data_IF_028247307840
#
_entry.id   IF_028247307840
#
_cell.length_a   1.000
_cell.length_b   1.000
_cell.length_c   1.000
_cell.angle_alpha   90.00
_cell.angle_beta   90.00
_cell.angle_gamma   90.00
#
_symmetry.space_group_name_H-M   'P 1'
#
loop_
_entity.id
_entity.type
_entity.pdbx_description
1 polymer ?
#
# COMPACT_ATOMS: atom_id res chain seq x y z
N UNK A 1 6.77 -1.23 -22.53
CA UNK A 1 7.13 -1.77 -21.16
C UNK A 1 8.27 -2.18 -21.38
N UNK A 2 9.25 -3.43 -22.11
CA UNK A 2 10.17 -3.52 -21.96
C UNK A 2 11.27 -2.57 -21.43
N UNK A 3 11.42 -1.64 -22.86
CA UNK A 3 12.32 -0.18 -23.06
C UNK A 3 12.21 0.23 -21.22
N UNK A 4 11.32 0.62 -20.72
CA UNK A 4 10.75 1.47 -19.30
C UNK A 4 11.63 0.25 -18.17
N UNK A 5 11.58 -0.92 -18.56
CA UNK A 5 12.65 -1.62 -17.89
C UNK A 5 13.32 -2.32 -17.46
N UNK A 6 13.90 -1.57 -18.86
CA UNK A 6 15.66 -1.98 -19.10
C UNK A 6 16.66 -0.97 -19.27
N UNK A 7 15.93 0.06 -19.61
CA UNK A 7 16.54 1.20 -20.15
C UNK A 7 16.52 2.57 -19.31
N UNK A 8 17.81 2.82 -18.38
CA UNK A 8 17.18 3.93 -17.70
C UNK A 8 17.49 5.29 -17.98
N UNK A 9 17.11 5.33 -19.07
CA UNK A 9 17.16 6.76 -19.89
C UNK A 9 15.84 7.05 -19.76
N UNK A 10 14.80 5.90 -19.67
CA UNK A 10 13.17 6.41 -20.00
C UNK A 10 12.95 6.38 -18.68
N UNK A 11 12.73 7.71 -18.20
CA UNK A 11 12.39 8.09 -16.51
C UNK A 11 10.78 8.10 -16.43
N UNK A 12 9.90 8.15 -17.31
CA UNK A 12 8.59 8.80 -17.38
C UNK A 12 7.77 7.63 -18.48
N UNK A 13 7.13 6.87 -17.11
CA UNK A 13 6.07 5.79 -18.01
C UNK A 13 4.57 6.49 -17.85
N UNK A 14 3.76 6.88 -18.83
CA UNK A 14 2.21 7.36 -18.59
C UNK A 14 1.23 5.64 -19.08
N UNK A 15 0.62 6.06 -18.09
CA UNK A 15 -0.23 4.72 -18.48
C UNK A 15 -1.70 5.36 -17.91
N UNK A 16 -3.02 5.56 -18.38
CA UNK A 16 -4.75 4.82 -17.97
C UNK A 16 -4.33 4.15 -16.58
N UNK A 17 -5.55 4.46 -15.90
CA UNK A 17 -5.34 3.47 -14.49
C UNK A 17 -6.32 2.55 -15.01
N UNK A 18 -7.25 2.45 -16.15
CA UNK A 18 -7.89 1.34 -16.64
C UNK A 18 -6.93 -0.04 -17.25
N UNK A 19 -6.16 0.80 -18.33
CA UNK A 19 -4.63 0.17 -18.70
C UNK A 19 -3.77 -0.58 -17.29
N UNK A 20 -3.69 -0.41 -16.54
CA UNK A 20 -3.10 -0.49 -15.11
C UNK A 20 -3.53 -2.01 -14.96
N UNK A 21 -5.12 -1.92 -15.11
CA UNK A 21 -6.07 -3.36 -14.99
C UNK A 21 -5.43 -4.78 -15.65
N UNK A 22 -4.38 -4.58 -16.77
CA UNK A 22 -4.25 -5.63 -17.43
C UNK A 22 -3.40 -6.46 -17.37
N UNK A 23 -2.17 -6.09 -16.00
CA UNK A 23 -1.39 -7.17 -15.57
C UNK A 23 -0.30 -6.65 -15.80
N UNK A 24 0.45 -5.58 -16.07
CA UNK A 24 2.00 -5.40 -16.89
C UNK A 24 2.53 -4.98 -15.60
N UNK A 25 4.19 -5.51 -15.92
CA UNK A 25 4.80 -5.29 -14.82
C UNK A 25 5.61 -4.04 -14.87
N UNK A 26 5.80 -3.29 -13.55
CA UNK A 26 6.52 -1.89 -13.90
C UNK A 26 7.38 -1.62 -12.74
N UNK A 27 7.81 -2.59 -12.37
CA UNK A 27 8.80 -2.95 -10.86
C UNK A 27 10.11 -2.06 -11.44
N UNK A 28 10.68 -1.33 -12.29
CA UNK A 28 11.64 -0.66 -12.59
C UNK A 28 11.07 1.03 -11.70
N UNK A 29 9.84 0.94 -11.26
CA UNK A 29 9.68 2.49 -11.05
C UNK A 29 9.27 1.81 -9.33
N UNK A 30 9.59 2.94 -9.16
CA UNK A 30 9.76 3.30 -7.24
C UNK A 30 8.89 4.61 -6.74
N UNK A 31 8.22 5.29 -8.17
CA UNK A 31 7.09 6.48 -7.73
C UNK A 31 5.94 6.60 -8.75
N UNK A 32 4.84 6.40 -7.83
CA UNK A 32 3.68 6.11 -8.59
C UNK A 32 2.94 7.60 -8.42
N UNK A 33 2.48 8.45 -9.34
CA UNK A 33 1.71 9.65 -9.49
C UNK A 33 0.33 9.66 -9.55
N UNK A 34 -0.69 9.58 -8.85
CA UNK A 34 -1.93 9.74 -9.65
C UNK A 34 -2.66 10.70 -9.43
N UNK A 35 -2.41 10.85 -10.96
CA UNK A 35 -2.48 12.88 -11.36
C UNK A 35 -4.22 12.82 -11.27
N UNK A 36 -5.55 11.66 -11.44
CA UNK A 36 -6.82 12.04 -11.33
C UNK A 36 -6.85 10.31 -10.46
N UNK A 37 -8.39 10.60 -9.71
CA UNK A 37 -8.25 9.13 -9.06
C UNK A 37 -9.88 8.94 -9.57
N UNK A 38 -9.97 7.44 -9.50
CA UNK A 38 -10.90 6.73 -10.39
C UNK A 38 -11.78 6.50 -8.81
N UNK A 39 -13.52 6.44 -9.33
CA UNK A 39 -14.97 6.66 -8.56
C UNK A 39 -14.83 5.27 -7.60
N UNK A 40 -14.20 4.31 -7.99
CA UNK A 40 -13.77 2.99 -7.70
C UNK A 40 -12.07 2.60 -7.06
N UNK A 41 -11.94 2.93 -6.02
CA UNK A 41 -10.71 2.71 -5.20
C UNK A 41 -9.67 1.67 -5.60
N UNK A 42 -10.38 0.84 -5.89
CA UNK A 42 -9.46 -0.62 -6.64
C UNK A 42 -9.00 -0.48 -7.78
N UNK A 43 -9.49 0.09 -8.38
CA UNK A 43 -8.94 0.90 -9.68
C UNK A 43 -7.87 1.08 -9.69
N UNK A 44 -7.40 2.49 -8.61
CA UNK A 44 -6.05 3.00 -8.13
C UNK A 44 -4.98 1.91 -7.66
N UNK A 45 -5.86 1.21 -6.78
CA UNK A 45 -4.99 0.48 -5.90
C UNK A 45 -4.36 -0.52 -7.29
N UNK A 46 -5.20 -1.23 -7.83
CA UNK A 46 -4.55 -2.13 -9.36
C UNK A 46 -3.68 -1.35 -10.21
N UNK A 47 -3.62 -0.59 -10.28
CA UNK A 47 -2.75 0.49 -10.97
C UNK A 47 -1.30 0.51 -10.07
N UNK A 48 -1.39 0.69 -8.36
CA UNK A 48 -0.42 0.93 -7.75
C UNK A 48 0.81 -0.38 -7.78
N UNK A 49 -0.08 -1.02 -7.58
CA UNK A 49 0.34 -2.81 -7.38
C UNK A 49 0.84 -3.53 -8.87
N UNK A 50 0.99 -2.50 -9.62
CA UNK A 50 2.09 -2.61 -11.11
C UNK A 50 3.52 -2.27 -10.50
N UNK A 51 3.68 -1.33 -9.67
CA UNK A 51 4.96 -0.59 -9.36
C UNK A 51 5.26 -1.61 -7.96
N UNK A 52 4.69 -1.50 -6.82
CA UNK A 52 4.56 -1.85 -5.84
C UNK A 52 3.98 -3.65 -6.04
N UNK A 53 4.90 -4.91 -6.37
CA UNK A 53 4.60 -6.20 -6.74
C UNK A 53 6.14 -6.82 -6.60
N UNK A 54 5.54 -7.81 -6.21
CA UNK A 54 6.84 -8.85 -5.96
C UNK A 54 7.83 -9.15 -7.20
N UNK A 55 9.19 -8.54 -6.79
CA UNK A 55 10.31 -8.02 -7.76
C UNK A 55 10.61 -6.97 -7.53
N UNK A 56 10.24 -6.16 -6.80
CA UNK A 56 10.37 -4.50 -6.35
C UNK A 56 11.46 -4.54 -5.67
N UNK A 57 12.54 -3.61 -5.27
CA UNK A 57 13.55 -3.78 -4.72
C UNK A 57 13.78 -2.22 -3.96
N UNK A 58 13.20 -1.20 -4.75
CA UNK A 58 13.17 0.16 -3.72
C UNK A 58 12.02 0.05 -3.36
N UNK A 59 11.83 1.41 -1.93
CA UNK A 59 10.63 1.26 -1.16
C UNK A 59 9.95 2.44 -2.51
N UNK A 60 8.63 1.68 -2.49
CA UNK A 60 7.31 2.43 -3.41
C UNK A 60 6.96 3.88 -2.71
N UNK A 61 6.93 5.02 -3.36
CA UNK A 61 5.55 6.07 -2.83
C UNK A 61 4.77 6.28 -3.92
N UNK A 62 3.52 6.62 -3.51
CA UNK A 62 2.30 6.95 -3.90
C UNK A 62 2.13 8.46 -3.68
N UNK A 63 1.67 9.43 -4.93
CA UNK A 63 1.43 9.94 -4.87
C UNK A 63 0.01 10.53 -5.30
N UNK A 64 -0.55 10.91 -4.50
CA UNK A 64 -2.38 11.22 -5.15
C UNK A 64 -2.81 12.65 -5.26
N UNK A 65 -2.42 13.37 -6.15
CA UNK A 65 -3.08 14.55 -6.27
C UNK A 65 -4.56 14.78 -6.50
N UNK A 66 -5.09 16.19 -5.73
CA UNK A 66 -6.59 15.94 -5.31
C UNK A 66 -6.51 17.58 -5.37
N UNK A 67 -7.53 18.32 -6.29
CA UNK A 67 -7.97 19.39 -6.19
C UNK A 67 -8.80 19.94 -5.16
N UNK A 68 -8.23 20.07 -4.26
CA UNK A 68 -9.18 21.34 -3.15
C UNK A 68 -9.80 22.15 -3.39
N UNK A 69 -11.30 21.83 -2.69
CA UNK A 69 -12.87 22.76 -2.88
C UNK A 69 -13.53 21.86 -4.77
N UNK A 70 -13.03 20.64 -5.28
CA UNK A 70 -13.55 20.67 -6.16
C UNK A 70 -14.14 19.43 -6.04
N UNK A 71 -15.05 18.82 -7.32
CA UNK A 71 -15.72 17.36 -7.28
C UNK A 71 -13.95 16.40 -6.76
N UNK A 72 -13.02 16.38 -7.58
CA UNK A 72 -11.67 15.98 -6.74
C UNK A 72 -11.69 15.00 -5.32
N UNK A 73 -12.06 16.35 -4.65
CA UNK A 73 -12.22 15.91 -3.24
C UNK A 73 -13.26 15.08 -2.70
N UNK A 74 -14.35 15.20 -3.33
CA UNK A 74 -15.78 14.79 -2.92
C UNK A 74 -15.47 13.14 -3.91
N UNK A 75 -14.87 12.71 -4.53
CA UNK A 75 -14.68 11.51 -5.03
C UNK A 75 -13.50 10.44 -4.56
N UNK A 76 -12.34 11.15 -3.87
CA UNK A 76 -11.59 10.73 -3.30
C UNK A 76 -12.47 10.77 -1.52
N UNK A 77 -12.88 11.14 -0.85
CA UNK A 77 -13.99 11.12 0.03
C UNK A 77 -15.02 10.08 0.33
N UNK A 78 -15.83 9.93 -0.99
CA UNK A 78 -16.16 8.70 -1.24
C UNK A 78 -15.52 7.67 -1.85
N UNK A 79 -14.47 7.50 -2.38
CA UNK A 79 -13.43 6.80 -2.76
C UNK A 79 -12.74 6.02 -1.04
N UNK A 80 -12.61 6.48 -0.45
CA UNK A 80 -12.13 6.16 0.74
C UNK A 80 -13.22 5.42 1.69
N UNK A 81 -14.46 6.77 1.87
CA UNK A 81 -15.75 5.90 2.38
C UNK A 81 -15.82 4.31 2.08
N UNK A 82 -15.77 3.57 0.98
CA UNK A 82 -15.67 2.63 -0.07
C UNK A 82 -15.08 1.86 0.28
N UNK A 83 -13.73 2.13 0.58
CA UNK A 83 -12.78 1.21 0.86
C UNK A 83 -12.79 0.51 2.35
N UNK A 84 -13.11 1.87 3.36
CA UNK A 84 -13.50 1.59 4.80
C UNK A 84 -14.44 0.63 4.83
N UNK A 85 -15.23 0.70 3.86
CA UNK A 85 -17.05 0.08 4.00
C UNK A 85 -16.11 -1.59 3.98
N UNK A 86 -15.25 -1.98 2.96
CA UNK A 86 -14.97 -3.09 1.93
C UNK A 86 -13.86 -3.48 3.13
N UNK A 87 -13.10 -3.31 3.76
CA UNK A 87 -12.14 -3.47 5.17
C UNK A 87 -13.20 -3.81 6.26
N UNK A 88 -14.04 -3.50 6.78
CA UNK A 88 -15.38 -3.81 7.56
C UNK A 88 -15.97 -5.62 7.07
N UNK A 89 -16.39 -5.59 5.97
CA UNK A 89 -16.92 -6.45 5.18
C UNK A 89 -15.92 -7.67 5.34
N UNK A 90 -14.59 -7.83 5.09
CA UNK A 90 -13.67 -8.66 4.91
C UNK A 90 -13.52 -9.26 6.13
N UNK A 91 -13.10 -8.77 7.47
CA UNK A 91 -13.41 -8.52 8.53
C UNK A 91 -14.65 -9.53 8.77
N UNK A 92 -15.78 -8.60 8.70
CA UNK A 92 -16.66 -9.69 9.21
C UNK A 92 -17.09 -11.34 8.13
N UNK A 93 -16.41 -11.42 7.35
CA UNK A 93 -16.82 -12.67 6.44
C UNK A 93 -15.77 -13.89 7.02
N UNK A 94 -14.06 -12.79 7.21
CA UNK A 94 -13.14 -13.87 7.80
C UNK A 94 -14.26 -14.95 8.94
N UNK A 95 -15.07 -13.86 9.95
CA UNK A 95 -15.61 -14.55 11.26
C UNK A 95 -16.80 -16.04 10.60
N UNK A 96 -17.36 -15.74 9.26
CA UNK A 96 -18.12 -16.51 8.53
C UNK A 96 -17.44 -17.78 8.13
N UNK A 97 -15.93 -17.78 7.61
CA UNK A 97 -15.54 -18.67 6.00
C UNK A 97 -14.87 -19.94 7.51
N UNK A 98 -14.92 -19.96 8.93
CA UNK A 98 -14.44 -20.64 9.68
C UNK A 98 -15.36 -21.28 10.18
N UNK A 99 -16.33 -22.59 9.29
CA UNK A 99 -16.75 -23.39 10.12
C UNK A 99 -16.21 -24.57 11.05
N UNK A 100 -15.56 -24.24 12.46
CA UNK A 100 -15.72 -25.15 13.40
C UNK A 100 -16.64 -24.76 14.75
N UNK A 101 -17.41 -25.87 14.94
CA UNK A 101 -18.32 -24.91 16.29
C UNK A 101 -19.13 -23.95 16.63
N UNK A 102 -20.30 -24.83 16.65
CA UNK A 102 -21.18 -24.11 17.80
C UNK A 102 -20.97 -23.58 18.81
N UNK A 103 -21.78 -22.40 18.11
CA UNK A 103 -23.01 -21.71 19.24
C UNK A 103 -22.97 -19.96 19.03
N UNK A 104 -24.14 -20.09 18.90
CA UNK A 104 -24.20 -18.72 18.41
C UNK A 104 -24.49 -17.71 19.96
N UNK A 105 -23.37 -16.97 19.70
CA UNK A 105 -23.72 -15.42 20.35
C UNK A 105 -22.94 -14.55 19.79
N UNK A 106 -23.97 -13.03 19.96
CA UNK A 106 -23.92 -12.02 18.90
C UNK A 106 -22.51 -11.15 19.98
N UNK A 107 -21.55 -11.01 19.04
CA UNK A 107 -20.73 -9.98 18.86
C UNK A 107 -19.85 -9.70 17.34
N UNK A 108 -20.26 -9.34 16.43
CA UNK A 108 -19.97 -7.82 16.22
C UNK A 108 -18.26 -7.55 16.52
N UNK A 109 -17.82 -7.17 15.30
CA UNK A 109 -15.93 -6.65 15.70
C UNK A 109 -15.78 -5.84 17.10
N UNK A 110 -14.78 -6.28 18.06
CA UNK A 110 -14.28 -6.13 18.83
C UNK A 110 -14.48 -4.48 18.54
N UNK A 111 -15.09 -3.49 19.76
CA UNK A 111 -15.26 -2.27 19.72
C UNK A 111 -14.20 -1.24 19.52
N UNK A 112 -12.98 -2.12 20.07
CA UNK A 112 -11.69 -1.05 19.92
C UNK A 112 -10.99 -1.11 18.43
N UNK A 113 -11.23 -2.52 17.78
CA UNK A 113 -10.48 -3.07 16.24
C UNK A 113 -11.60 -2.02 15.44
N UNK A 114 -12.74 -1.76 15.95
CA UNK A 114 -13.69 -1.01 15.20
C UNK A 114 -13.08 0.17 14.85
N UNK A 115 -12.87 0.94 16.22
CA UNK A 115 -12.26 2.36 15.91
C UNK A 115 -10.97 2.10 15.76
N UNK A 116 -10.10 1.56 15.38
CA UNK A 116 -8.94 1.47 14.98
C UNK A 116 -9.15 1.61 12.94
N UNK A 117 -9.80 0.18 12.69
CA UNK A 117 -10.15 0.38 11.55
C UNK A 117 -10.86 1.63 10.77
N UNK A 118 -11.65 2.20 11.78
CA UNK A 118 -12.66 3.78 11.64
C UNK A 118 -12.05 5.04 11.31
N UNK A 119 -10.82 4.66 12.43
CA UNK A 119 -9.88 5.80 12.37
C UNK A 119 -8.72 5.67 11.42
N UNK A 120 -8.01 4.72 11.37
CA UNK A 120 -7.00 4.13 10.10
C UNK A 120 -7.51 4.92 8.71
N UNK A 121 -6.62 5.94 8.29
CA UNK A 121 -6.59 6.92 6.90
C UNK A 121 -5.98 5.44 5.93
N UNK A 122 -6.03 5.84 5.00
CA UNK A 122 -5.31 5.21 3.84
C UNK A 122 -3.72 5.82 3.14
N UNK A 123 -3.68 7.25 3.83
CA UNK A 123 -2.48 7.70 3.51
C UNK A 123 -1.97 8.40 4.55
N UNK A 124 -0.72 8.63 4.54
CA UNK A 124 0.16 9.08 5.85
C UNK A 124 0.40 10.53 6.00
N UNK A 125 0.51 10.98 4.58
CA UNK A 125 0.79 13.00 4.60
C UNK A 125 -0.09 13.22 3.97
N UNK A 126 -0.30 14.31 4.44
CA UNK A 126 -1.94 14.97 3.48
C UNK A 126 -1.26 16.69 3.53
N UNK A 127 -1.15 17.41 2.23
CA UNK A 127 -0.58 18.85 2.40
C UNK A 127 -2.20 19.41 1.59
N UNK A 128 -2.00 20.45 2.26
CA UNK A 128 -3.17 21.77 1.41
C UNK A 128 -2.32 22.47 1.36
N UNK A 129 -2.68 23.16 -0.16
CA UNK A 129 -2.41 24.55 -0.63
C UNK A 129 -3.06 25.64 -0.44
N UNK A 130 -2.02 26.59 0.04
CA UNK A 130 -2.88 28.22 0.92
C UNK A 130 -3.27 28.70 -0.58
N UNK A 131 -4.15 29.85 -0.43
CA UNK A 131 -4.60 30.79 -1.89
C UNK A 131 -3.50 31.30 -2.79
N UNK A 132 -2.37 31.57 -2.21
CA UNK A 132 -1.20 31.70 -3.10
C UNK A 132 -0.14 30.88 -3.74
N UNK A 133 0.01 30.19 -3.08
CA UNK A 133 0.78 28.42 -3.27
C UNK A 133 0.48 27.47 -3.10
N UNK A 134 0.87 27.01 -4.49
CA UNK A 134 0.06 25.19 -4.34
C UNK A 134 0.50 24.62 -3.45
N UNK A 135 2.14 24.87 -3.23
CA UNK A 135 3.11 23.98 -2.53
C UNK A 135 3.97 24.99 -1.75
N UNK A 136 4.62 24.86 -0.08
CA UNK A 136 5.93 25.27 0.02
C UNK A 136 6.99 25.01 -0.37
N UNK A 137 8.21 25.07 -0.60
CA UNK A 137 9.71 24.59 -0.61
C UNK A 137 9.77 23.72 0.23
N UNK A 138 9.21 24.31 1.24
CA UNK A 138 9.51 23.29 2.76
C UNK A 138 8.63 22.12 3.18
N UNK A 139 7.41 22.15 1.95
CA UNK A 139 6.49 20.91 2.48
C UNK A 139 6.63 19.96 1.15
N UNK A 140 7.30 20.42 0.18
CA UNK A 140 7.39 19.63 -0.90
C UNK A 140 8.69 18.92 -0.55
N UNK A 141 10.05 19.30 0.30
CA UNK A 141 11.02 18.84 0.93
C UNK A 141 10.74 17.68 1.19
N UNK A 142 9.62 18.08 2.60
CA UNK A 142 9.27 16.98 3.36
C UNK A 142 8.08 15.99 2.78
N UNK A 143 7.62 16.06 1.21
CA UNK A 143 7.01 15.22 0.54
C UNK A 143 7.59 14.46 -0.38
N UNK A 144 9.21 14.81 -0.26
CA UNK A 144 9.89 13.87 -1.04
C UNK A 144 11.18 13.30 -0.22
N UNK A 145 10.97 13.70 0.75
CA UNK A 145 11.52 12.88 1.85
C UNK A 145 11.37 11.42 2.47
N UNK A 146 12.19 10.33 1.89
CA UNK A 146 12.06 9.08 1.97
C UNK A 146 12.74 8.32 2.84
N UNK A 147 13.84 8.73 3.39
CA UNK A 147 14.40 8.55 4.73
C UNK A 147 14.08 7.36 5.76
N UNK A 148 12.57 8.15 6.57
CA UNK A 148 11.57 7.12 6.81
C UNK A 148 11.17 5.54 6.41
N UNK A 149 11.23 5.69 5.03
CA UNK A 149 10.66 4.14 4.15
C UNK A 149 11.93 3.50 4.34
N UNK A 150 12.99 4.05 3.61
CA UNK A 150 14.32 2.90 3.56
C UNK A 150 14.64 2.71 5.15
N UNK A 151 14.39 3.36 5.80
CA UNK A 151 14.46 2.69 7.33
C UNK A 151 13.48 1.66 8.13
N UNK A 152 12.33 1.97 7.75
CA UNK A 152 11.41 0.42 7.53
C UNK A 152 12.08 -0.57 6.57
N UNK A 153 12.39 -0.39 5.32
CA UNK A 153 13.00 -1.15 4.69
C UNK A 153 13.95 -2.41 5.09
N UNK A 154 15.30 -1.41 5.46
CA UNK A 154 16.31 -1.84 6.08
C UNK A 154 15.93 -2.63 7.10
N UNK A 155 14.79 -2.11 8.00
CA UNK A 155 14.39 -3.00 9.23
C UNK A 155 14.22 -4.37 8.98
N UNK A 156 12.94 -4.26 7.68
CA UNK A 156 12.42 -5.36 7.42
C UNK A 156 12.95 -6.83 7.28
N UNK A 157 14.14 -6.15 6.27
CA UNK A 157 15.13 -7.17 6.12
C UNK A 157 16.07 -7.63 7.14
N UNK A 158 16.63 -6.69 8.03
CA UNK A 158 17.07 -7.60 9.31
C UNK A 158 16.15 -9.00 9.56
N UNK A 159 14.76 -8.43 10.33
CA UNK A 159 14.15 -9.13 10.53
C UNK A 159 13.82 -10.08 9.80
N UNK A 160 14.03 -10.13 8.47
CA UNK A 160 14.12 -11.57 7.32
C UNK A 160 15.21 -12.26 7.59
N UNK A 161 16.21 -11.19 7.90
CA UNK A 161 17.57 -12.15 7.85
C UNK A 161 18.10 -12.73 9.31
N UNK A 162 17.42 -12.35 10.53
CA UNK A 162 17.23 -12.88 11.45
C UNK A 162 16.20 -14.37 11.83
N UNK A 163 15.21 -13.74 10.85
CA UNK A 163 13.97 -15.53 11.58
C UNK A 163 14.36 -16.29 10.22
N UNK A 164 15.45 -16.01 9.35
CA UNK A 164 15.95 -17.01 8.12
C UNK A 164 17.19 -18.08 8.74
N UNK A 165 17.74 -17.46 10.09
CA UNK A 165 18.49 -18.66 11.00
C UNK A 165 17.73 -19.57 11.33
N UNK A 166 17.11 -20.71 10.74
CA UNK A 166 16.99 -21.66 11.30
C UNK A 166 18.30 -22.37 11.18
N UNK A 167 18.76 -22.53 12.66
CA UNK A 167 19.51 -23.57 13.01
C UNK A 167 19.41 -25.38 13.13
N UNK A 168 19.69 -26.04 12.27
CA UNK A 168 19.01 -27.29 12.02
C UNK A 168 20.10 -27.92 13.05
N UNK A 169 19.19 -28.58 14.01
CA UNK A 169 20.46 -29.45 15.07
C UNK A 169 20.74 -30.24 13.77
N UNK A 170 22.21 -30.33 13.97
CA UNK A 170 23.07 -31.33 13.26
C UNK A 170 22.62 -32.27 14.65
N UNK A 171 22.12 -33.33 13.95
CA UNK A 171 21.73 -34.74 14.72
C UNK A 171 23.50 -35.51 14.93
N UNK A 172 24.43 -34.69 15.81
CA UNK A 172 25.39 -35.54 16.22
C UNK A 172 25.02 -36.85 16.45
N UNK A 173 25.68 -38.07 15.64
CA UNK A 173 25.85 -39.24 16.04
C UNK A 173 26.24 -39.91 16.91
N UNK A 174 25.17 -40.64 17.61
CA UNK A 174 26.16 -41.58 18.67
C UNK A 174 25.48 -43.29 17.86
N UNK A 175 26.51 -43.15 17.11
CA UNK A 175 27.30 -44.63 16.88
C UNK A 175 27.93 -44.70 17.83
N UNK A 176 27.71 -45.58 19.09
CA UNK A 176 28.38 -45.87 20.10
C UNK A 176 27.45 -47.22 20.55
N UNK A 177 28.46 -48.25 20.66
CA UNK A 177 28.28 -49.71 20.98
C UNK A 177 27.34 -50.35 20.75
#
# INVERSE_FOLDING_TARGET
MRNFNADPEVFIFLVSTRAGGLGINLTAADTVIIYDSDWNPQSDLQAQDRCHRIGQTKPVVVYRFVTANTIDQKIVERAAAKRKLEKLIIHKNQFKGGKFGINQSKSCLDPKELIELMQSRDYDREIKGSREKVITDKDLELLLDRSDLIDQMKTSEKLKEEMGKFVMPENTDDLGM
#
